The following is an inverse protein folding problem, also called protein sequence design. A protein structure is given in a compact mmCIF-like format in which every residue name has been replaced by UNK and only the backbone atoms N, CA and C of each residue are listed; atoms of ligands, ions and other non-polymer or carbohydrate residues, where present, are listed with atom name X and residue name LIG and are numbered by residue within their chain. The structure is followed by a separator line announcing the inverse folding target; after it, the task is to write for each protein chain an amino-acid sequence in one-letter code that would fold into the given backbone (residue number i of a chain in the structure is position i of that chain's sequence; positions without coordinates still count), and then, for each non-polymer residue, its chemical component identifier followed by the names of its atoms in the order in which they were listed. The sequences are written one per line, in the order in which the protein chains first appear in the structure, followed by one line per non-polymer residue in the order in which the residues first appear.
data_IF_231463103448
#
_entry.id   IF_231463103448
#
_cell.length_a   1.000
_cell.length_b   1.000
_cell.length_c   1.000
_cell.angle_alpha   90.00
_cell.angle_beta   90.00
_cell.angle_gamma   90.00
#
_symmetry.space_group_name_H-M   'P 1'
#
loop_
_entity.id
_entity.type
_entity.pdbx_description
1 polymer ?
#
# COMPACT_ATOMS: atom_id res chain seq x y z
N UNK A 1 -2.45 35.99 1.52
CA UNK A 1 -1.76 34.68 1.28
C UNK A 1 -2.62 33.34 1.54
N UNK A 2 -2.17 32.95 0.46
CA UNK A 2 -2.80 31.63 -0.13
C UNK A 2 -2.41 30.28 1.49
N UNK A 3 -2.66 29.53 1.85
CA UNK A 3 -2.49 28.88 2.70
C UNK A 3 -1.83 27.90 1.97
N UNK A 4 -1.09 27.84 1.48
CA UNK A 4 -0.68 26.49 1.04
C UNK A 4 -0.47 25.11 1.96
N UNK A 5 -1.70 24.39 2.10
CA UNK A 5 -1.66 23.00 2.83
C UNK A 5 -0.41 22.40 2.76
N UNK A 6 0.82 21.77 3.81
CA UNK A 6 1.89 21.38 3.45
C UNK A 6 1.12 19.61 3.98
N UNK A 7 1.67 18.88 3.54
CA UNK A 7 1.69 16.89 3.79
C UNK A 7 1.22 16.81 5.50
N UNK A 8 1.99 17.51 5.74
CA UNK A 8 1.44 17.19 7.74
C UNK A 8 -0.26 17.43 7.95
N UNK A 9 -0.47 18.50 7.19
CA UNK A 9 -2.19 19.32 7.39
C UNK A 9 -2.98 18.29 6.60
N UNK A 10 -2.71 17.97 5.17
CA UNK A 10 -3.23 16.74 4.05
C UNK A 10 -3.41 15.55 4.77
N UNK A 11 -2.32 15.06 5.80
CA UNK A 11 -1.91 13.86 5.98
C UNK A 11 -3.45 14.30 7.67
N UNK A 12 -3.00 15.09 8.44
CA UNK A 12 -3.93 15.07 9.92
C UNK A 12 -5.36 14.75 9.22
N UNK A 13 -5.78 15.55 7.95
CA UNK A 13 -7.27 15.70 8.04
C UNK A 13 -7.71 14.73 7.05
N UNK A 14 -7.09 13.90 6.05
CA UNK A 14 -7.28 12.62 5.60
C UNK A 14 -7.32 11.64 6.53
N UNK A 15 -6.25 11.32 7.49
CA UNK A 15 -6.30 10.53 8.57
C UNK A 15 -7.85 10.81 9.73
N UNK A 16 -8.11 12.20 9.95
CA UNK A 16 -8.93 12.03 10.87
C UNK A 16 -10.33 11.66 10.04
N UNK A 17 -10.59 11.98 9.12
CA UNK A 17 -11.41 11.56 7.75
C UNK A 17 -12.04 10.20 8.08
N UNK A 18 -10.33 9.51 7.90
CA UNK A 18 -10.83 7.78 7.64
C UNK A 18 -11.09 7.39 8.69
N UNK A 19 -11.23 8.10 10.10
CA UNK A 19 -10.99 7.20 11.69
C UNK A 19 -12.84 7.31 11.74
N UNK A 20 -13.30 8.11 10.83
CA UNK A 20 -15.11 8.32 11.08
C UNK A 20 -15.53 6.93 10.72
N UNK A 21 -14.88 5.97 9.39
CA UNK A 21 -15.53 5.33 8.91
C UNK A 21 -15.61 4.15 9.88
N UNK A 22 -16.64 3.44 9.49
CA UNK A 22 -17.15 2.29 10.22
C UNK A 22 -16.79 0.85 9.60
N UNK A 23 -16.58 0.08 10.13
CA UNK A 23 -15.88 -1.13 10.38
C UNK A 23 -16.52 -1.99 9.16
N UNK A 24 -18.21 -2.06 9.07
CA UNK A 24 -18.76 -2.30 7.54
C UNK A 24 -18.57 -1.92 6.78
N UNK A 25 -18.42 -0.37 6.67
CA UNK A 25 -17.94 0.58 5.30
C UNK A 25 -16.91 0.48 4.69
N UNK A 26 -15.56 0.16 5.95
CA UNK A 26 -14.39 -0.28 5.26
C UNK A 26 -14.14 -1.79 4.72
N UNK A 27 -15.14 -2.59 5.09
CA UNK A 27 -15.17 -4.06 4.76
C UNK A 27 -15.80 -3.96 2.88
N UNK A 28 -17.19 -3.49 2.60
CA UNK A 28 -17.37 -3.51 2.12
C UNK A 28 -16.55 -2.73 0.44
N UNK A 29 -16.04 -1.75 1.12
CA UNK A 29 -15.16 -0.71 0.08
C UNK A 29 -14.11 -1.14 -0.32
N UNK A 30 -13.27 -2.66 0.76
CA UNK A 30 -12.26 -3.14 0.72
C UNK A 30 -12.03 -4.25 -0.55
N UNK A 31 -13.24 -5.09 -0.32
CA UNK A 31 -13.70 -6.02 -1.23
C UNK A 31 -13.90 -5.23 -2.83
N UNK A 32 -14.33 -4.25 -2.87
CA UNK A 32 -14.74 -3.62 -4.18
C UNK A 32 -13.08 -3.35 -4.53
N UNK A 33 -12.51 -2.62 -4.29
CA UNK A 33 -10.92 -1.77 -4.34
C UNK A 33 -9.84 -3.44 -4.64
N UNK A 34 -10.21 -4.54 -3.70
CA UNK A 34 -9.75 -5.84 -3.90
C UNK A 34 -9.95 -6.52 -5.00
N UNK A 35 -11.33 -6.47 -5.88
CA UNK A 35 -11.29 -7.15 -6.97
C UNK A 35 -11.10 -6.04 -8.26
N UNK A 36 -10.98 -5.21 -7.93
CA UNK A 36 -9.81 -3.95 -8.97
C UNK A 36 -8.07 -4.11 -9.15
N UNK A 37 -7.69 -3.97 -7.81
CA UNK A 37 -6.57 -4.96 -7.63
C UNK A 37 -6.19 -6.54 -8.26
N UNK A 38 -6.88 -7.22 -7.50
CA UNK A 38 -6.96 -8.46 -8.54
C UNK A 38 -6.89 -8.27 -10.29
N UNK A 39 -7.92 -7.84 -10.52
CA UNK A 39 -7.55 -7.25 -12.36
C UNK A 39 -6.87 -7.30 -12.81
N UNK A 40 -6.32 -5.99 -11.96
CA UNK A 40 -4.75 -5.03 -12.51
C UNK A 40 -3.93 -6.52 -12.45
N UNK A 41 -3.73 -6.96 -11.19
CA UNK A 41 -2.25 -8.58 -11.18
C UNK A 41 -2.58 -9.25 -12.42
N UNK A 42 -3.85 -9.32 -12.63
CA UNK A 42 -4.38 -10.70 -13.80
C UNK A 42 -3.92 -10.20 -14.98
N UNK A 43 -3.63 -8.94 -15.32
CA UNK A 43 -3.40 -7.85 -16.61
C UNK A 43 -1.28 -8.63 -16.67
N UNK A 44 -1.20 -9.22 -16.03
CA UNK A 44 0.08 -8.93 -15.38
C UNK A 44 0.74 -10.81 -15.23
N UNK A 45 1.00 -11.85 -16.31
CA UNK A 45 0.80 -13.10 -15.97
C UNK A 45 2.08 -13.35 -15.15
N UNK A 46 3.14 -12.28 -15.69
CA UNK A 46 4.92 -12.91 -14.88
C UNK A 46 4.87 -12.52 -13.66
N UNK A 47 4.11 -11.81 -12.96
CA UNK A 47 3.80 -11.77 -11.76
C UNK A 47 3.96 -13.26 -10.89
N UNK A 48 5.25 -13.32 -10.35
CA UNK A 48 4.98 -14.58 -9.27
C UNK A 48 5.00 -14.17 -7.40
N UNK A 49 5.15 -12.79 -7.39
CA UNK A 49 5.15 -12.19 -5.94
C UNK A 49 4.45 -10.85 -5.90
N UNK A 50 3.73 -10.91 -4.61
CA UNK A 50 2.68 -9.52 -4.46
C UNK A 50 3.03 -9.02 -3.00
N UNK A 51 3.73 -7.73 -2.95
CA UNK A 51 3.95 -7.20 -1.43
C UNK A 51 2.52 -6.65 -1.12
N UNK A 52 2.04 -6.79 -0.02
CA UNK A 52 0.44 -6.45 0.44
C UNK A 52 1.08 -5.39 1.68
N UNK A 53 0.51 -4.46 2.62
CA UNK A 53 0.93 -4.24 3.79
C UNK A 53 -0.08 -4.43 4.61
N UNK A 54 0.28 -4.99 6.05
CA UNK A 54 -0.35 -5.49 6.98
C UNK A 54 -1.54 -3.93 7.46
N UNK A 55 -2.93 -3.79 7.16
CA UNK A 55 -3.84 -2.58 7.50
C UNK A 55 -3.81 -2.18 8.86
N UNK A 56 -3.33 -1.74 9.12
CA UNK A 56 -4.14 -0.12 10.29
C UNK A 56 -4.26 0.97 10.06
N UNK A 57 -4.98 1.45 11.51
CA UNK A 57 -5.72 2.31 11.30
C UNK A 57 -7.01 2.74 10.41
N UNK A 58 -7.77 1.82 10.46
CA UNK A 58 -8.44 1.75 8.95
C UNK A 58 -8.31 2.02 7.68
N UNK A 59 -7.38 1.36 7.33
CA UNK A 59 -7.29 1.42 5.93
C UNK A 59 -7.87 0.13 5.36
N UNK A 60 -7.22 -0.10 3.97
CA UNK A 60 -7.90 -0.83 2.86
C UNK A 60 -7.59 -2.27 3.31
N UNK A 61 -8.77 -3.26 3.77
CA UNK A 61 -8.10 -4.71 4.37
C UNK A 61 -7.74 -5.23 3.20
N UNK A 62 -6.86 -5.01 2.80
CA UNK A 62 -5.75 -5.63 1.12
C UNK A 62 -5.26 -7.13 1.94
N UNK A 63 -5.41 -7.88 3.13
CA UNK A 63 -4.97 -9.07 3.09
C UNK A 63 -6.11 -9.65 2.84
N UNK A 64 -7.84 -9.05 2.24
CA UNK A 64 -8.62 -10.27 1.43
C UNK A 64 -8.27 -10.72 0.19
N UNK A 65 -7.01 -10.07 -0.29
CA UNK A 65 -6.49 -10.42 -1.39
C UNK A 65 -5.86 -11.99 -1.19
N UNK A 66 -5.48 -12.54 -0.14
CA UNK A 66 -4.27 -13.47 0.45
C UNK A 66 -4.90 -14.71 -0.42
N UNK A 67 -6.35 -15.03 -0.51
CA UNK A 67 -7.01 -16.23 -0.73
C UNK A 67 -6.54 -16.77 -1.85
N UNK A 68 -7.16 -15.24 -3.11
CA UNK A 68 -7.03 -15.24 -4.31
C UNK A 68 -5.78 -14.78 -4.84
N UNK A 69 -4.44 -14.88 -4.34
CA UNK A 69 -3.14 -14.71 -4.91
C UNK A 69 -2.48 -16.63 -4.44
N UNK A 70 -2.81 -17.02 -3.33
CA UNK A 70 -2.72 -18.57 -2.94
C UNK A 70 -2.81 -19.01 -3.88
N UNK A 71 -3.99 -19.34 -4.25
CA UNK A 71 -5.11 -19.94 -5.70
C UNK A 71 -4.03 -19.77 -6.47
N UNK A 72 -3.78 -18.82 -6.80
CA UNK A 72 -2.74 -18.74 -8.37
C UNK A 72 -1.06 -18.90 -8.05
N UNK A 73 -1.31 -19.63 -7.12
CA UNK A 73 0.82 -19.50 -6.53
C UNK A 73 1.17 -18.15 -7.04
N UNK A 74 0.73 -17.15 -6.43
CA UNK A 74 1.26 -15.78 -6.53
C UNK A 74 2.23 -15.50 -5.28
N UNK A 75 3.41 -15.30 -4.58
CA UNK A 75 4.18 -15.23 -3.41
C UNK A 75 3.33 -13.90 -2.58
N UNK A 76 2.74 -14.05 -1.58
CA UNK A 76 2.73 -12.89 -0.71
C UNK A 76 3.50 -12.41 0.00
N UNK A 77 3.93 -11.27 -0.02
CA UNK A 77 5.18 -10.92 0.99
C UNK A 77 4.20 -9.63 1.62
N UNK A 78 4.95 -9.25 2.90
CA UNK A 78 4.57 -8.40 3.87
C UNK A 78 5.55 -7.60 4.45
N UNK A 79 5.75 -6.37 4.23
CA UNK A 79 7.19 -5.30 4.27
C UNK A 79 7.45 -4.76 6.19
N UNK A 80 8.62 -5.35 6.66
CA UNK A 80 9.24 -5.53 7.42
C UNK A 80 10.31 -4.40 7.65
N UNK A 81 10.00 -3.68 9.03
CA UNK A 81 11.16 -2.21 8.97
C UNK A 81 12.19 -2.42 9.73
N UNK A 82 13.43 -2.35 8.98
CA UNK A 82 14.92 -3.00 9.47
C UNK A 82 15.34 -1.68 10.25
N UNK A 83 14.82 -0.61 9.69
CA UNK A 83 15.62 0.64 10.15
C UNK A 83 15.23 1.83 9.18
N UNK A 84 14.96 2.91 10.08
CA UNK A 84 13.94 4.17 10.26
C UNK A 84 14.36 4.70 9.05
N UNK A 85 15.40 5.10 8.38
CA UNK A 85 16.06 5.34 7.09
C UNK A 85 16.19 4.19 5.69
N UNK A 86 16.10 3.57 5.71
CA UNK A 86 15.91 2.12 4.87
C UNK A 86 15.14 2.15 4.05
N UNK A 87 14.85 1.29 2.88
CA UNK A 87 13.72 0.83 2.56
C UNK A 87 13.21 -0.09 3.24
N UNK A 88 11.93 -0.82 2.69
CA UNK A 88 11.59 -1.75 3.71
C UNK A 88 12.42 -3.51 3.28
N UNK A 89 12.01 -3.96 3.79
CA UNK A 89 12.35 -5.66 3.37
C UNK A 89 10.96 -6.23 3.54
N UNK A 90 10.81 -6.71 2.33
CA UNK A 90 9.70 -7.66 2.21
C UNK A 90 9.88 -9.38 2.26
N UNK A 91 9.14 -9.66 3.42
CA UNK A 91 9.43 -11.42 3.75
C UNK A 91 7.93 -12.12 3.66
N UNK A 92 8.20 -13.05 2.85
CA UNK A 92 7.67 -14.32 2.58
C UNK A 92 6.22 -14.11 3.81
N UNK A 93 4.79 -14.29 3.57
CA UNK A 93 3.90 -14.47 4.34
C UNK A 93 3.14 -15.49 4.16
N UNK A 94 2.24 -16.27 4.61
CA UNK A 94 1.60 -16.94 4.86
C UNK A 94 0.02 -16.89 5.21
N UNK A 95 -1.24 -16.19 4.83
CA UNK A 95 -2.56 -15.95 5.35
C UNK A 95 -2.72 -16.86 6.75
N UNK A 96 -2.84 -18.09 6.75
CA UNK A 96 -3.19 -19.25 7.54
C UNK A 96 -1.88 -19.49 8.89
N UNK A 97 -0.54 -18.64 8.68
CA UNK A 97 0.24 -19.43 9.47
C UNK A 97 0.12 -18.17 10.49
N UNK A 98 -0.03 -18.34 12.02
CA UNK A 98 0.91 -17.28 12.62
C UNK A 98 2.37 -17.14 12.87
N UNK A 99 2.48 -16.60 11.71
CA UNK A 99 4.17 -16.36 11.41
C UNK A 99 4.09 -14.56 11.31
N UNK A 100 3.76 -13.76 12.41
CA UNK A 100 3.59 -12.54 12.23
C UNK A 100 3.83 -12.31 13.94
N UNK A 101 4.14 -10.73 14.24
CA UNK A 101 4.54 -10.35 15.52
C UNK A 101 4.36 -8.72 15.44
N UNK A 102 4.33 -8.38 16.32
CA UNK A 102 4.36 -6.60 16.72
C UNK A 102 5.63 -5.95 16.28
N UNK A 103 5.54 -5.45 14.93
CA UNK A 103 6.70 -5.03 14.54
C UNK A 103 6.66 -3.32 14.69
N UNK A 104 7.44 -2.11 13.66
CA UNK A 104 7.26 -1.04 13.64
C UNK A 104 5.53 -0.52 14.09
N UNK A 105 5.82 0.72 15.13
CA UNK A 105 4.65 1.35 15.82
C UNK A 105 3.48 0.39 15.64
N UNK A 106 3.85 -1.33 16.28
CA UNK A 106 2.65 -2.09 16.51
C UNK A 106 2.47 -2.51 15.41
N UNK A 107 2.20 -1.97 14.20
CA UNK A 107 1.81 -3.07 12.75
C UNK A 107 2.44 -4.42 13.23
N UNK A 108 1.79 -5.54 12.21
CA UNK A 108 2.04 -6.73 12.37
C UNK A 108 3.49 -7.13 11.60
N UNK A 109 4.39 -7.71 11.23
CA UNK A 109 5.11 -7.89 10.75
C UNK A 109 5.56 -9.75 10.94
N UNK A 110 5.82 -10.20 9.08
CA UNK A 110 6.26 -11.60 9.42
C UNK A 110 7.40 -11.81 10.60
N UNK A 111 7.30 -13.24 10.99
CA UNK A 111 8.46 -13.26 11.90
C UNK A 111 8.98 -14.95 11.10
N UNK A 112 10.45 -15.02 11.43
CA UNK A 112 10.92 -16.23 10.35
C UNK A 112 10.97 -16.61 9.07
N UNK A 113 10.61 -15.10 8.64
CA UNK A 113 10.14 -15.72 7.05
C UNK A 113 11.49 -15.69 6.28
N UNK A 114 11.50 -15.96 4.56
CA UNK A 114 12.70 -15.47 4.23
C UNK A 114 12.27 -14.46 3.41
N UNK A 115 12.95 -13.66 3.04
CA UNK A 115 13.13 -12.34 2.45
C UNK A 115 13.09 -12.34 1.04
N UNK A 116 11.90 -12.07 0.17
CA UNK A 116 11.80 -12.39 -0.83
C UNK A 116 11.09 -11.00 -1.76
N UNK A 117 11.97 -9.62 -2.94
CA UNK A 117 11.67 -8.69 -3.39
C UNK A 117 10.69 -8.55 -4.15
N UNK A 118 9.12 -8.20 -4.02
CA UNK A 118 8.42 -8.27 -4.92
C UNK A 118 8.45 -7.92 -6.18
N UNK A 119 7.52 -8.66 -7.21
CA UNK A 119 7.43 -8.08 -8.65
C UNK A 119 6.32 -7.13 -8.58
N UNK A 120 5.38 -6.74 -7.57
CA UNK A 120 4.46 -5.52 -7.93
C UNK A 120 4.35 -5.53 -6.11
N UNK A 121 3.87 -4.14 -5.82
CA UNK A 121 3.79 -3.82 -4.35
C UNK A 121 2.39 -2.99 -4.24
N UNK A 122 1.21 -3.52 -3.49
CA UNK A 122 0.13 -2.52 -3.02
C UNK A 122 0.28 -1.80 -2.00
N UNK A 123 0.46 -0.50 -1.59
CA UNK A 123 0.42 0.25 -0.81
C UNK A 123 -0.61 1.03 -0.05
N UNK A 124 -0.53 2.01 0.71
CA UNK A 124 -1.32 2.68 1.42
C UNK A 124 -0.70 4.05 1.52
N UNK A 125 -1.40 4.80 1.90
CA UNK A 125 -1.43 6.23 1.88
C UNK A 125 -2.61 6.76 3.35
N UNK A 126 -2.48 8.47 3.52
CA UNK A 126 -3.31 9.14 4.28
C UNK A 126 -3.86 9.58 3.09
N UNK A 127 -3.36 10.21 1.69
CA UNK A 127 -3.94 10.86 1.02
C UNK A 127 -3.22 10.50 -0.54
N UNK A 128 -3.80 10.88 -1.48
CA UNK A 128 -3.40 10.87 -2.92
C UNK A 128 -4.06 12.05 -3.82
N UNK A 129 -3.52 12.02 -5.25
CA UNK A 129 -4.02 13.34 -6.11
C UNK A 129 -4.03 12.40 -7.25
N UNK A 130 -4.72 12.92 -8.59
CA UNK A 130 -5.07 12.24 -9.70
C UNK A 130 -3.81 12.37 -10.39
N UNK A 131 -2.25 12.97 -9.59
CA UNK A 131 -1.33 13.04 -10.39
C UNK A 131 -0.90 11.86 -10.21
N UNK A 132 -0.89 10.88 -9.22
CA UNK A 132 -0.49 9.76 -9.06
C UNK A 132 0.83 9.63 -7.85
N UNK A 133 0.44 11.06 -6.80
CA UNK A 133 1.33 10.81 -5.98
C UNK A 133 0.55 10.74 -4.49
N UNK A 134 1.01 10.32 -3.25
CA UNK A 134 0.57 9.85 -2.30
C UNK A 134 1.51 10.71 -0.86
N UNK A 135 0.63 11.01 -0.04
CA UNK A 135 0.80 11.28 1.09
C UNK A 135 0.77 10.02 2.32
N UNK A 136 1.95 9.58 2.35
CA UNK A 136 2.16 8.31 3.41
C UNK A 136 2.65 9.28 4.88
N UNK A 137 2.67 8.28 6.14
CA UNK A 137 2.81 8.39 7.20
C UNK A 137 4.21 9.08 7.78
N UNK A 138 4.90 9.89 6.62
CA UNK A 138 5.87 10.82 6.97
C UNK A 138 7.23 10.24 7.15
N UNK A 139 7.46 8.55 6.87
CA UNK A 139 8.61 8.13 7.39
C UNK A 139 9.59 7.87 6.00
N UNK A 140 8.75 8.14 4.90
CA UNK A 140 9.54 8.16 3.50
C UNK A 140 9.46 6.31 2.93
N UNK A 141 9.29 5.20 3.91
CA UNK A 141 9.55 4.27 3.72
C UNK A 141 9.15 3.62 2.03
N UNK A 142 8.05 3.53 1.45
CA UNK A 142 7.77 2.89 0.32
C UNK A 142 8.15 4.00 -0.35
N UNK A 143 8.68 5.09 -0.60
CA UNK A 143 9.03 6.53 -1.81
C UNK A 143 10.59 5.58 -1.49
N UNK A 144 11.40 4.88 -0.97
CA UNK A 144 12.64 4.41 -0.99
C UNK A 144 12.76 3.01 -1.48
N UNK A 145 11.55 2.32 -1.20
CA UNK A 145 11.43 1.24 -1.74
C UNK A 145 11.11 0.91 -2.98
N UNK A 146 10.15 1.69 -3.28
CA UNK A 146 9.92 2.18 -4.79
C UNK A 146 10.86 2.34 -5.57
N UNK A 147 11.48 3.29 -5.03
CA UNK A 147 13.15 3.52 -6.09
C UNK A 147 13.89 2.43 -6.26
N UNK A 148 14.22 1.93 -4.97
CA UNK A 148 15.14 0.26 -4.90
C UNK A 148 14.64 -0.56 -5.98
N UNK A 149 12.92 -0.96 -5.67
CA UNK A 149 12.78 -2.12 -6.49
C UNK A 149 12.69 -1.96 -8.12
N UNK A 150 12.19 -0.37 -8.62
CA UNK A 150 12.52 0.22 -9.80
C UNK A 150 13.32 -0.14 -10.63
N UNK A 151 15.03 0.36 -9.51
CA UNK A 151 16.16 -0.22 -10.52
C UNK A 151 16.25 -1.29 -10.56
N UNK A 152 16.15 -2.26 -9.25
CA UNK A 152 16.07 -3.52 -9.66
C UNK A 152 15.70 -4.30 -11.20
N UNK A 153 14.17 -3.83 -10.91
CA UNK A 153 13.12 -4.51 -11.84
C UNK A 153 12.34 -3.66 -12.93
N UNK A 154 12.95 -3.61 -14.04
CA UNK A 154 11.90 -2.86 -14.79
C UNK A 154 10.73 -2.79 -15.32
N UNK A 155 9.97 -4.27 -14.76
CA UNK A 155 9.24 -4.67 -15.32
C UNK A 155 8.16 -4.48 -13.37
N UNK A 156 8.69 -4.11 -13.08
CA UNK A 156 7.82 -4.03 -11.04
C UNK A 156 7.19 -2.41 -11.14
N UNK A 157 5.80 -3.06 -10.43
CA UNK A 157 4.67 -1.76 -10.66
C UNK A 157 3.99 -1.58 -9.48
N UNK A 158 3.74 -0.82 -9.09
CA UNK A 158 2.45 -0.05 -7.44
C UNK A 158 1.45 0.21 -7.73
N UNK A 159 0.83 -0.56 -7.01
CA UNK A 159 -0.73 -0.15 -7.08
C UNK A 159 -0.84 0.49 -5.79
N UNK A 160 -1.94 1.39 -5.37
CA UNK A 160 -2.11 2.43 -4.29
C UNK A 160 -3.55 1.76 -3.88
N UNK A 161 -3.99 1.25 -2.75
CA UNK A 161 -5.60 0.84 -1.86
C UNK A 161 -5.77 1.94 -1.32
N UNK A 162 -6.70 2.99 -1.89
CA UNK A 162 -6.87 4.15 -1.33
C UNK A 162 -8.77 4.11 -1.33
N UNK A 163 -9.34 4.68 -0.21
CA UNK A 163 -10.82 5.32 -0.49
C UNK A 163 -10.96 6.01 -1.23
N UNK A 164 -12.14 6.70 -1.99
CA UNK A 164 -11.82 7.51 -3.21
C UNK A 164 -12.32 8.89 -2.06
N UNK A 165 -12.63 9.06 -1.15
CA UNK A 165 -12.46 10.13 0.27
C UNK A 165 -10.84 10.45 0.47
N UNK A 166 -10.17 9.34 0.03
CA UNK A 166 -8.81 9.55 0.28
C UNK A 166 -7.59 11.24 -0.76
N UNK A 167 -8.96 11.27 -1.96
CA UNK A 167 -8.05 11.98 -3.04
C UNK A 167 -8.51 13.53 -2.69
N UNK A 168 -6.96 14.29 -3.27
CA UNK A 168 -6.71 15.45 -2.25
C UNK A 168 -6.68 16.66 -3.76
N UNK A 169 -7.36 17.62 -3.96
CA UNK A 169 -6.98 18.14 -5.17
C UNK A 169 -5.92 18.90 -5.13
N UNK A 170 -5.11 18.69 -4.35
CA UNK A 170 -3.66 20.11 -4.11
C UNK A 170 -2.52 19.26 -4.92
N UNK A 171 -1.99 19.93 -5.59
CA UNK A 171 -0.37 19.58 -5.65
C UNK A 171 0.64 19.37 -4.32
N UNK A 172 0.95 18.40 -3.71
CA UNK A 172 1.73 18.18 -3.18
C UNK A 172 3.33 17.36 -2.93
N UNK A 173 3.54 16.77 -4.24
CA UNK A 173 4.22 16.12 -4.70
C UNK A 173 5.44 16.95 -4.65
N UNK A 174 6.73 16.55 -3.40
CA UNK A 174 8.20 16.83 -3.85
C UNK A 174 9.48 15.90 -4.22
N UNK A 175 10.41 16.36 -4.36
CA UNK A 175 11.53 15.67 -5.29
C UNK A 175 11.18 14.66 -5.19
N UNK A 176 11.85 13.87 -3.86
CA UNK A 176 11.85 12.30 -3.58
C UNK A 176 10.38 11.47 -3.42
N UNK A 177 9.28 11.94 -3.70
CA UNK A 177 8.10 11.49 -4.16
C UNK A 177 8.20 10.31 -5.07
N UNK A 178 7.97 8.78 -5.25
CA UNK A 178 7.33 7.98 -5.97
C UNK A 178 6.50 8.56 -6.75
N UNK A 179 5.89 8.27 -8.10
CA UNK A 179 4.62 8.14 -8.84
C UNK A 179 4.46 6.56 -8.38
N UNK A 180 2.62 6.45 -8.29
CA UNK A 180 2.18 5.52 -8.50
C UNK A 180 1.79 4.92 -9.98
N UNK A 181 1.61 3.51 -10.09
CA UNK A 181 1.56 3.36 -11.25
C UNK A 181 0.32 2.91 -11.48
N UNK A 182 -0.59 2.65 -10.56
CA UNK A 182 -2.05 2.11 -10.59
C UNK A 182 -2.90 2.73 -9.26
N UNK A 183 -4.03 3.55 -9.34
CA UNK A 183 -4.74 3.60 -7.91
C UNK A 183 -5.97 2.91 -8.13
N UNK A 184 -6.36 2.10 -6.79
CA UNK A 184 -7.51 1.40 -6.70
C UNK A 184 -8.50 2.22 -5.89
N UNK A 185 -9.62 2.58 -6.16
CA UNK A 185 -10.65 2.78 -4.92
C UNK A 185 -11.90 1.90 -5.51
N UNK A 186 -12.54 2.08 -4.45
CA UNK A 186 -14.44 1.55 -4.41
C UNK A 186 -14.97 2.06 -5.60
N UNK A 187 -14.73 2.85 -6.18
CA UNK A 187 -15.38 3.69 -7.17
C UNK A 187 -14.45 3.63 -8.57
N UNK A 188 -12.95 3.68 -8.87
CA UNK A 188 -12.19 3.81 -9.64
C UNK A 188 -11.15 3.31 -9.99
N UNK A 189 -10.23 3.20 -11.19
CA UNK A 189 -9.25 2.77 -11.54
C UNK A 189 -8.58 3.77 -11.86
N UNK A 190 -7.60 4.33 -11.66
CA UNK A 190 -6.75 5.56 -12.16
C UNK A 190 -5.22 4.87 -12.40
#
# INVERSE_FOLDING_TARGET
MSYQLNKSDIRKTFLSKRKEMTEDVINLMSEKINKKILEIINEYPDVKSVGLFYPFDNEVKVLGLCESLEAKKIHITLPVVKKNSMPLDYKIYSYQADNVASGYKGILEPIHSLSLEPDAIVVSCAAFNINKYRVGYGGGFFDRTIEKLKEKNKNFFTILAAFDMQECEIDFQEKFDQKIDFICTENRKI
#
